data_IF_207453053382
#
_entry.id   IF_207453053382
#
_cell.length_a   1.000
_cell.length_b   1.000
_cell.length_c   1.000
_cell.angle_alpha   90.00
_cell.angle_beta   90.00
_cell.angle_gamma   90.00
#
_symmetry.space_group_name_H-M   'P 1'
#
loop_
_entity.id
_entity.type
_entity.pdbx_description
1 polymer ?
#
# COMPACT_ATOMS: atom_id res chain seq x y z
N UNK A 1 8.85 -46.93 0.51
CA UNK A 1 8.97 -45.93 0.72
C UNK A 1 8.03 -45.12 -0.11
N UNK A 2 6.98 -44.50 -0.06
CA UNK A 2 5.79 -44.03 -0.09
C UNK A 2 6.14 -42.89 -1.33
N UNK A 3 5.84 -43.40 -2.75
CA UNK A 3 6.15 -42.47 -3.74
C UNK A 3 4.50 -41.58 -2.98
N UNK A 4 5.31 -39.87 -2.50
CA UNK A 4 4.01 -39.23 -2.93
C UNK A 4 3.47 -38.91 -4.04
N UNK A 5 1.98 -39.14 -4.06
CA UNK A 5 1.33 -38.94 -5.22
C UNK A 5 1.42 -37.35 -5.66
N UNK A 6 1.30 -37.23 -6.98
CA UNK A 6 1.29 -35.83 -7.26
C UNK A 6 -0.27 -35.14 -6.90
N UNK A 7 -0.74 -35.75 -6.43
CA UNK A 7 -2.38 -35.39 -5.69
C UNK A 7 -2.37 -34.98 -4.43
N UNK A 8 -0.98 -35.89 -3.68
CA UNK A 8 -0.42 -35.43 -2.33
C UNK A 8 -0.10 -33.98 -2.55
N UNK A 9 1.33 -33.95 -3.09
CA UNK A 9 1.66 -32.84 -3.17
C UNK A 9 0.97 -31.16 -3.48
N UNK A 10 0.19 -32.01 -4.30
CA UNK A 10 -1.22 -30.27 -4.71
C UNK A 10 -2.05 -30.59 -3.70
N UNK A 11 -2.36 -31.41 -2.92
CA UNK A 11 -3.13 -30.92 -1.35
C UNK A 11 -2.19 -30.19 -1.20
N UNK A 12 -0.89 -30.96 -0.71
CA UNK A 12 -0.03 -29.95 0.17
C UNK A 12 0.26 -28.58 0.10
N UNK A 13 0.35 -28.32 -1.21
CA UNK A 13 0.52 -26.75 -1.79
C UNK A 13 -0.76 -25.80 -1.52
N UNK A 14 -2.10 -26.46 -2.21
CA UNK A 14 -3.39 -25.97 -1.30
C UNK A 14 -3.67 -25.36 -0.07
N UNK A 15 -2.88 -26.70 0.81
CA UNK A 15 -2.90 -26.31 2.29
C UNK A 15 -2.54 -25.06 2.84
N UNK A 16 -0.87 -24.80 1.91
CA UNK A 16 0.17 -24.00 2.46
C UNK A 16 -0.79 -22.62 1.70
N UNK A 17 -1.66 -22.68 0.73
CA UNK A 17 -1.89 -21.49 -0.02
C UNK A 17 -3.17 -20.79 1.02
N UNK A 18 -4.00 -22.03 0.83
CA UNK A 18 -5.02 -21.20 2.15
C UNK A 18 -4.72 -20.94 3.55
N UNK A 19 -3.34 -21.66 4.00
CA UNK A 19 -2.94 -21.09 5.13
C UNK A 19 -2.18 -19.43 4.89
N UNK A 20 -1.74 -19.63 3.84
CA UNK A 20 -0.65 -17.89 3.86
C UNK A 20 -1.98 -16.97 3.41
N UNK A 21 -3.17 -17.21 2.78
CA UNK A 21 -4.20 -16.66 2.74
C UNK A 21 -5.18 -16.18 4.04
N UNK A 22 -5.12 -16.85 4.53
CA UNK A 22 -5.99 -16.41 5.81
C UNK A 22 -4.93 -15.72 6.75
N UNK A 23 -3.79 -15.64 6.75
CA UNK A 23 -3.28 -15.09 7.42
C UNK A 23 -2.52 -13.29 6.94
N UNK A 24 -2.96 -13.41 5.90
CA UNK A 24 -2.34 -12.12 4.71
C UNK A 24 -4.12 -11.23 4.78
N UNK A 25 -5.18 -12.02 5.19
CA UNK A 25 -6.41 -11.28 5.18
C UNK A 25 -6.66 -10.12 6.35
N UNK A 26 -5.81 -10.14 7.19
CA UNK A 26 -5.84 -9.15 8.29
C UNK A 26 -5.32 -7.97 7.57
N UNK A 27 -3.94 -8.25 6.81
CA UNK A 27 -3.47 -6.91 5.95
C UNK A 27 -4.24 -6.30 5.12
N UNK A 28 -5.48 -6.83 4.64
CA UNK A 28 -5.88 -6.02 3.79
C UNK A 28 -6.84 -4.49 4.40
N UNK A 29 -6.59 -4.38 6.38
CA UNK A 29 -6.79 -3.60 6.67
C UNK A 29 -5.76 -2.04 6.19
N UNK A 30 -4.72 -2.69 5.83
CA UNK A 30 -3.80 -1.62 5.54
C UNK A 30 -4.04 -1.23 4.45
N UNK A 31 -4.26 -1.62 3.33
CA UNK A 31 -4.67 -1.46 1.99
C UNK A 31 -4.77 0.39 2.02
N UNK A 32 -5.60 1.04 3.18
CA UNK A 32 -5.31 2.34 3.25
C UNK A 32 -3.98 3.38 3.04
N UNK A 33 -2.75 2.68 3.45
CA UNK A 33 -1.70 3.32 3.45
C UNK A 33 -0.90 2.60 1.84
N UNK A 34 -1.63 1.82 1.01
CA UNK A 34 -0.99 1.57 -0.63
C UNK A 34 -0.10 2.55 -1.27
N UNK A 35 -1.08 3.80 -1.61
CA UNK A 35 -0.64 5.31 -1.88
C UNK A 35 0.94 5.56 -1.15
N UNK A 36 0.90 5.36 -0.10
CA UNK A 36 2.76 5.47 -0.05
C UNK A 36 3.95 4.80 -0.40
N UNK A 37 3.78 3.73 -1.52
CA UNK A 37 4.61 3.48 -2.00
C UNK A 37 4.84 4.45 -3.17
N UNK A 38 4.76 5.53 -3.36
CA UNK A 38 4.80 6.42 -3.91
C UNK A 38 5.33 6.20 -5.53
N UNK A 39 4.60 4.97 -5.85
CA UNK A 39 5.00 4.27 -7.68
C UNK A 39 4.19 5.17 -8.04
N UNK A 40 2.70 5.70 -8.34
CA UNK A 40 2.25 7.31 -8.53
C UNK A 40 2.12 8.31 -8.36
N UNK A 41 1.59 9.56 -8.57
CA UNK A 41 1.18 10.47 -7.38
C UNK A 41 0.11 10.39 -6.94
N UNK A 42 0.11 10.29 -5.68
CA UNK A 42 -0.73 9.74 -4.94
C UNK A 42 -2.29 10.55 -4.94
N UNK A 43 -3.36 9.49 -4.73
CA UNK A 43 -4.69 10.91 -5.21
C UNK A 43 -5.10 11.22 -3.65
N UNK A 44 -5.90 11.97 -3.77
CA UNK A 44 -6.58 12.90 -2.24
C UNK A 44 -7.50 11.79 -1.78
N UNK A 45 -8.16 11.32 -2.73
CA UNK A 45 -9.17 10.50 -2.27
C UNK A 45 -8.84 8.67 -1.28
N UNK A 46 -7.27 8.39 -1.88
CA UNK A 46 -6.87 7.68 -1.22
C UNK A 46 -5.96 8.14 0.27
N UNK A 47 -5.60 9.33 0.29
CA UNK A 47 -5.06 9.77 1.08
C UNK A 47 -6.07 9.90 2.52
N UNK A 48 -7.05 10.41 2.05
CA UNK A 48 -8.32 10.84 3.06
C UNK A 48 -9.00 9.34 3.83
N UNK A 49 -8.95 8.30 2.79
CA UNK A 49 -9.21 7.08 3.53
C UNK A 49 -8.16 6.42 4.81
N UNK A 50 -6.80 6.56 4.45
CA UNK A 50 -5.95 6.25 5.48
C UNK A 50 -6.20 7.28 6.50
N UNK A 51 -6.22 8.85 6.43
CA UNK A 51 -6.90 9.27 7.54
C UNK A 51 -7.85 8.90 8.19
N UNK A 52 -9.04 9.05 7.75
CA UNK A 52 -9.99 8.04 8.28
C UNK A 52 -9.74 6.77 9.15
N UNK A 53 -9.07 6.09 8.32
CA UNK A 53 -8.69 4.53 8.96
C UNK A 53 -7.47 5.21 10.66
N UNK A 54 -6.80 5.89 10.26
CA UNK A 54 -6.07 6.24 11.14
C UNK A 54 -7.04 7.21 12.56
N UNK A 55 -7.74 8.11 12.17
CA UNK A 55 -8.19 8.48 13.41
C UNK A 55 -9.55 7.52 13.87
N UNK A 56 -9.98 6.66 13.43
CA UNK A 56 -10.83 5.48 13.69
C UNK A 56 -10.01 4.19 15.19
N UNK A 57 -8.89 4.54 14.75
CA UNK A 57 -7.76 4.18 15.67
C UNK A 57 -7.13 5.33 16.96
N UNK A 58 -7.97 6.47 16.61
CA UNK A 58 -7.24 7.56 17.86
C UNK A 58 -5.82 8.30 17.33
N UNK A 59 -5.75 7.55 16.24
CA UNK A 59 -4.01 8.81 16.20
C UNK A 59 -4.69 9.85 15.55
N UNK A 60 -4.72 11.26 15.94
CA UNK A 60 -4.94 12.41 15.41
C UNK A 60 -4.28 12.68 13.86
N UNK A 61 -4.71 13.18 13.07
CA UNK A 61 -3.74 13.95 12.07
C UNK A 61 -4.89 15.58 11.74
N UNK A 62 -3.70 16.48 11.67
CA UNK A 62 -4.04 17.61 10.96
C UNK A 62 -3.99 17.36 9.48
N UNK A 63 -5.71 17.08 9.00
CA UNK A 63 -5.63 17.03 7.59
C UNK A 63 -5.53 18.41 6.70
N UNK A 64 -5.73 19.25 7.09
CA UNK A 64 -5.68 20.79 6.29
C UNK A 64 -4.24 20.99 6.32
N UNK A 65 -2.85 20.53 7.17
CA UNK A 65 -1.65 20.78 6.72
C UNK A 65 -1.06 19.19 6.13
N UNK A 66 -2.25 17.92 6.40
CA UNK A 66 -1.48 17.29 5.32
C UNK A 66 -1.87 17.58 4.00
N UNK A 67 -3.08 17.79 3.74
CA UNK A 67 -3.42 18.50 2.08
C UNK A 67 -2.35 19.04 1.41
N UNK A 68 -2.00 20.83 2.42
CA UNK A 68 -0.92 21.47 1.81
C UNK A 68 0.05 20.69 1.53
N UNK A 69 0.92 19.76 2.38
CA UNK A 69 1.78 18.81 1.92
C UNK A 69 1.44 18.17 0.54
N UNK A 70 0.39 17.17 0.61
CA UNK A 70 0.28 16.42 -0.55
C UNK A 70 0.11 17.24 -1.52
N UNK A 71 -0.13 18.68 -1.82
CA UNK A 71 -0.38 19.16 -2.98
C UNK A 71 0.80 19.86 -3.61
N UNK A 72 1.93 20.61 -2.26
CA UNK A 72 3.16 20.77 -2.35
C UNK A 72 4.00 19.47 -3.43
N UNK A 73 3.99 18.54 -2.76
CA UNK A 73 4.55 17.32 -3.21
C UNK A 73 3.65 17.27 -4.67
N UNK A 74 2.66 17.21 -5.14
CA UNK A 74 2.42 17.39 -6.58
C UNK A 74 2.71 18.22 -7.11
N UNK A 75 2.82 19.84 -7.08
CA UNK A 75 3.80 20.47 -7.57
C UNK A 75 4.90 20.35 -7.91
N UNK A 76 5.82 20.11 -7.14
CA UNK A 76 7.17 19.93 -7.23
C UNK A 76 7.48 18.90 -7.95
N UNK A 77 6.52 17.18 -7.91
CA UNK A 77 6.87 16.18 -8.98
C UNK A 77 6.76 16.53 -10.50
N UNK A 78 5.36 17.35 -10.53
CA UNK A 78 5.60 17.71 -11.87
C UNK A 78 6.35 18.75 -12.75
N UNK A 79 6.93 19.73 -11.63
CA UNK A 79 8.18 20.36 -12.07
C UNK A 79 9.33 19.99 -12.21
N UNK A 80 9.42 18.58 -11.76
CA UNK A 80 10.81 17.80 -12.24
C UNK A 80 10.63 16.86 -13.49
N UNK A 81 9.07 16.66 -13.84
CA UNK A 81 8.75 16.39 -15.21
C UNK A 81 8.79 16.99 -16.37
N UNK A 82 8.93 18.69 -15.73
CA UNK A 82 8.62 19.15 -17.07
C UNK A 82 10.39 19.75 -17.34
N UNK A 83 10.88 20.05 -16.27
CA UNK A 83 12.85 20.03 -16.23
C UNK A 83 13.47 18.52 -16.36
N UNK A 84 13.79 18.32 -17.58
CA UNK A 84 14.26 17.17 -17.40
C UNK A 84 15.60 16.91 -17.27
N UNK A 85 15.68 16.91 -15.92
CA UNK A 85 17.16 16.67 -15.14
C UNK A 85 17.12 17.02 -13.49
N UNK A 86 16.93 15.71 -13.12
CA UNK A 86 17.45 15.87 -11.16
C UNK A 86 18.45 14.71 -11.26
N UNK A 87 19.68 15.14 -10.88
CA UNK A 87 20.51 14.39 -9.82
C UNK A 87 20.49 13.99 -8.58
N UNK A 88 19.51 13.08 -8.67
CA UNK A 88 19.33 12.57 -6.95
C UNK A 88 20.58 12.63 -6.34
N UNK A 89 21.10 13.06 -5.21
CA UNK A 89 22.08 12.99 -4.19
C UNK A 89 21.75 11.65 -3.21
#
# INVERSE_FOLDING_TARGET
MDLVSGAQVQGLYSSCLAYLEKWMTPMEEFSSFMWMDLSEPPDWNEIEACIKYLREKGVPVDDAKCFDQVTNLKKFTESCNSDGDFEIF
#
